data_IF_704774858450
#
_entry.id   IF_704774858450
#
_cell.length_a   1.000
_cell.length_b   1.000
_cell.length_c   1.000
_cell.angle_alpha   90.00
_cell.angle_beta   90.00
_cell.angle_gamma   90.00
#
_symmetry.space_group_name_H-M   'P 1'
#
loop_
_entity.id
_entity.type
_entity.pdbx_description
1 polymer ?
#
# COMPACT_ATOMS: atom_id res chain seq x y z
N UNK A 1 11.00 6.21 4.12
CA UNK A 1 10.55 6.24 4.96
C UNK A 1 10.75 5.78 6.19
N UNK A 2 10.85 5.55 6.99
CA UNK A 2 10.37 5.23 8.24
C UNK A 2 9.75 3.83 8.55
N UNK A 3 10.60 3.19 9.49
CA UNK A 3 9.80 1.64 9.68
C UNK A 3 8.15 1.70 10.08
N UNK A 4 8.15 3.05 11.24
CA UNK A 4 6.79 3.62 11.52
C UNK A 4 6.09 4.11 10.86
N UNK A 5 6.53 4.95 9.70
CA UNK A 5 5.46 5.75 8.83
C UNK A 5 4.94 4.47 7.93
N UNK A 6 5.70 3.51 7.61
CA UNK A 6 5.23 2.49 6.65
C UNK A 6 4.03 1.61 7.26
N UNK A 7 4.47 1.08 8.71
CA UNK A 7 3.51 0.31 9.28
C UNK A 7 1.81 1.31 9.49
N UNK A 8 2.51 2.60 9.58
CA UNK A 8 0.77 3.69 9.74
C UNK A 8 0.43 3.78 8.50
N UNK A 9 1.28 3.70 7.57
CA UNK A 9 0.64 4.33 6.06
C UNK A 9 -0.13 2.63 5.44
N UNK A 10 0.47 1.56 6.01
CA UNK A 10 0.15 0.48 5.12
C UNK A 10 -1.52 -0.11 6.29
N UNK A 11 -1.77 0.88 7.66
CA UNK A 11 -2.75 0.81 8.22
C UNK A 11 -4.20 1.60 7.85
N UNK A 12 -3.46 2.73 7.36
CA UNK A 12 -4.45 3.88 6.59
C UNK A 12 -4.93 3.12 5.46
N UNK A 13 -3.68 2.47 4.53
CA UNK A 13 -4.23 2.02 3.25
C UNK A 13 -5.24 0.82 3.50
N UNK A 14 -5.48 -0.20 5.06
CA UNK A 14 -6.50 -0.90 4.57
C UNK A 14 -7.59 0.04 5.54
N UNK A 15 -7.45 1.43 5.75
CA UNK A 15 -8.81 1.64 6.48
C UNK A 15 -9.62 2.76 4.89
N UNK A 16 -8.96 1.94 3.66
CA UNK A 16 -9.34 2.83 2.23
C UNK A 16 -8.94 4.14 2.29
N UNK A 17 -7.34 4.26 2.43
CA UNK A 17 -7.13 5.86 2.12
C UNK A 17 -6.48 5.71 1.10
N UNK A 18 -6.77 6.81 0.01
CA UNK A 18 -5.81 6.58 -1.37
C UNK A 18 -4.67 7.47 -0.98
N UNK A 19 -3.22 7.05 -1.62
CA UNK A 19 -1.63 7.55 -1.59
C UNK A 19 -1.52 8.52 -2.76
N UNK A 20 -0.87 9.02 -3.14
CA UNK A 20 0.21 9.61 -4.36
C UNK A 20 1.17 8.75 -4.42
N UNK A 21 1.37 8.01 -5.47
CA UNK A 21 2.43 7.20 -5.65
C UNK A 21 3.56 7.51 -5.63
N UNK A 22 4.02 8.90 -6.33
CA UNK A 22 5.35 9.58 -6.20
C UNK A 22 6.26 9.46 -4.93
N UNK A 23 4.77 9.87 -3.35
CA UNK A 23 5.35 9.82 -2.06
C UNK A 23 5.94 8.58 -1.54
N UNK A 24 5.78 7.58 -2.61
CA UNK A 24 6.28 6.03 -2.22
C UNK A 24 7.87 5.84 -3.07
N UNK A 25 9.03 5.47 -2.67
CA UNK A 25 10.01 4.57 -3.08
C UNK A 25 9.29 3.07 -3.64
N UNK A 26 10.40 2.77 -4.24
CA UNK A 26 10.33 1.56 -4.91
C UNK A 26 10.44 0.49 -3.56
N UNK A 27 11.43 0.71 -2.71
CA UNK A 27 11.25 -0.09 -1.11
C UNK A 27 10.50 -0.15 -0.21
N UNK A 28 9.82 1.25 -0.61
CA UNK A 28 8.72 1.41 0.64
C UNK A 28 7.02 0.92 0.12
N UNK A 29 7.27 0.59 -0.88
CA UNK A 29 6.29 -0.09 -1.76
C UNK A 29 6.28 -1.80 -1.51
N UNK A 30 7.62 -2.02 -1.46
CA UNK A 30 7.57 -3.41 -1.10
C UNK A 30 7.24 -3.73 0.19
N UNK A 31 7.60 -2.79 1.09
CA UNK A 31 7.58 -3.22 2.64
C UNK A 31 6.23 -2.96 2.78
N UNK A 32 5.42 -1.92 2.29
CA UNK A 32 4.14 -1.63 2.54
C UNK A 32 3.62 -3.15 1.80
N UNK A 33 3.67 -3.40 0.69
CA UNK A 33 2.76 -4.50 0.14
C UNK A 33 3.30 -5.98 0.97
N UNK A 34 4.43 -5.80 1.79
CA UNK A 34 4.60 -7.30 2.43
C UNK A 34 3.22 -6.81 3.55
N UNK A 35 3.38 -5.49 4.33
CA UNK A 35 2.39 -5.91 5.53
C UNK A 35 0.89 -5.92 5.03
N UNK A 36 0.82 -5.12 3.96
CA UNK A 36 -0.96 -5.40 3.44
C UNK A 36 -0.71 -7.15 3.20
N UNK A 37 0.28 -7.83 2.47
CA UNK A 37 -0.37 -9.25 1.75
C UNK A 37 -0.69 -10.08 3.54
N UNK A 38 0.43 -10.04 4.38
CA UNK A 38 0.08 -10.38 6.24
C UNK A 38 -1.08 -10.24 6.26
N UNK A 39 -1.88 -9.12 5.91
CA UNK A 39 -3.23 -8.99 6.02
C UNK A 39 -4.48 -9.12 4.98
N UNK A 40 -4.19 -9.74 3.79
CA UNK A 40 -5.04 -10.66 3.01
C UNK A 40 -5.13 -9.13 2.02
N UNK A 41 -4.19 -8.46 1.98
CA UNK A 41 -4.52 -7.56 0.85
C UNK A 41 -3.77 -6.85 -0.05
N UNK A 42 -3.59 -6.48 -0.95
CA UNK A 42 -2.60 -6.43 -2.14
C UNK A 42 -2.38 -4.95 -2.27
N UNK A 43 -1.24 -4.30 -2.97
CA UNK A 43 -1.06 -3.06 -2.95
C UNK A 43 -1.73 -2.88 -4.80
N UNK A 44 -2.11 -1.73 -5.14
CA UNK A 44 -2.49 -1.62 -6.58
C UNK A 44 -2.45 -0.27 -6.60
N UNK A 45 -1.75 0.15 -7.94
CA UNK A 45 -1.82 1.37 -8.68
C UNK A 45 -2.15 2.01 -9.78
N UNK A 46 -2.55 3.16 -9.41
CA UNK A 46 -3.50 3.61 -11.06
C UNK A 46 -2.21 4.45 -11.27
N UNK A 47 -1.45 3.91 -12.62
CA UNK A 47 -0.52 4.86 -12.84
C UNK A 47 -1.38 6.43 -13.41
N UNK A 48 -2.41 6.28 -14.41
CA UNK A 48 -2.97 7.59 -14.60
C UNK A 48 -3.41 8.50 -14.40
N UNK A 49 -3.58 8.16 -12.74
CA UNK A 49 -3.80 9.24 -11.60
C UNK A 49 -2.83 9.21 -10.56
N UNK A 50 -1.71 8.54 -10.78
CA UNK A 50 -0.41 8.12 -9.70
C UNK A 50 -0.78 8.06 -8.35
N UNK A 51 -2.16 7.39 -8.18
CA UNK A 51 -2.30 6.84 -6.51
C UNK A 51 -2.09 5.80 -6.74
N UNK A 52 -2.29 5.04 -5.30
CA UNK A 52 -1.95 3.90 -4.60
C UNK A 52 -3.07 3.65 -3.92
N UNK A 53 -3.56 2.29 -3.56
CA UNK A 53 -4.55 1.55 -2.60
C UNK A 53 -4.29 0.21 -2.36
N UNK A 54 -5.38 0.13 -1.72
CA UNK A 54 -5.49 -1.01 -0.85
C UNK A 54 -6.38 -1.92 -1.45
N UNK A 55 -6.35 -3.52 -2.06
CA UNK A 55 -7.99 -4.15 -2.58
C UNK A 55 -7.45 -5.15 -1.72
N UNK A 56 -8.41 -6.42 -1.33
CA UNK A 56 -8.63 -7.56 -0.44
C UNK A 56 -8.08 -8.47 -1.74
N UNK A 57 -7.27 -9.26 -1.30
CA UNK A 57 -6.53 -10.23 -2.42
C UNK A 57 -7.41 -11.68 -2.18
N UNK A 58 -8.11 -11.76 -3.88
CA UNK A 58 -8.84 -12.60 -3.36
C UNK A 58 -7.87 -13.92 -4.00
N UNK A 59 -8.05 -15.12 -3.15
CA UNK A 59 -7.89 -16.31 -3.44
C UNK A 59 -8.72 -17.13 -3.54
N UNK A 60 -8.50 -18.07 -4.66
CA UNK A 60 -9.66 -18.80 -5.45
C UNK A 60 -9.02 -20.00 -5.01
#
# INVERSE_FOLDING_TARGET
MKAQEIVETARSLLDGVIYDAEAFTVQDCQYIADLLASQGYALRVKPEFSLVYAVPEQVH
#
